data_IF_549211744499
#
_entry.id   IF_549211744499
#
_cell.length_a   1.000
_cell.length_b   1.000
_cell.length_c   1.000
_cell.angle_alpha   90.00
_cell.angle_beta   90.00
_cell.angle_gamma   90.00
#
_symmetry.space_group_name_H-M   'P 1'
#
loop_
_entity.id
_entity.type
_entity.pdbx_description
1 polymer ?
#
# COMPACT_ATOMS: atom_id res chain seq x y z
N UNK A 1 -5.71 -17.41 -11.67
CA UNK A 1 -5.03 -16.49 -12.66
C UNK A 1 -6.52 -16.02 -13.72
N UNK A 2 -6.77 -17.07 -14.50
CA UNK A 2 -7.92 -16.67 -15.49
C UNK A 2 -9.32 -16.75 -14.90
N UNK A 3 -9.66 -17.54 -13.94
CA UNK A 3 -10.98 -17.58 -13.05
C UNK A 3 -11.27 -16.37 -12.26
N UNK A 4 -9.98 -15.71 -11.95
CA UNK A 4 -10.59 -14.16 -11.02
C UNK A 4 -10.64 -13.20 -11.97
N UNK A 5 -10.19 -13.24 -13.06
CA UNK A 5 -10.43 -12.34 -13.77
C UNK A 5 -11.36 -12.36 -14.76
N UNK A 6 -12.41 -13.41 -15.03
CA UNK A 6 -13.16 -14.08 -15.53
C UNK A 6 -14.55 -13.93 -14.97
N UNK A 7 -14.42 -13.79 -13.23
CA UNK A 7 -15.43 -13.33 -12.75
C UNK A 7 -15.54 -11.86 -12.13
N UNK A 8 -14.38 -11.25 -12.64
CA UNK A 8 -14.14 -9.95 -12.50
C UNK A 8 -14.88 -9.00 -13.80
N UNK A 9 -14.90 -9.70 -15.24
CA UNK A 9 -15.44 -8.85 -16.00
C UNK A 9 -16.92 -8.70 -15.92
N UNK A 10 -17.77 -10.11 -15.69
CA UNK A 10 -19.18 -9.94 -15.17
C UNK A 10 -19.61 -9.09 -14.47
N UNK A 11 -19.35 -9.33 -13.21
CA UNK A 11 -20.47 -8.34 -12.22
C UNK A 11 -19.88 -7.73 -11.24
N UNK A 12 -18.81 -7.59 -11.09
CA UNK A 12 -18.43 -6.56 -9.94
C UNK A 12 -18.24 -5.17 -9.93
N UNK A 13 -18.35 -4.62 -11.37
CA UNK A 13 -17.95 -3.23 -11.71
C UNK A 13 -19.16 -2.44 -11.09
N UNK A 14 -20.06 -2.78 -9.78
CA UNK A 14 -20.39 -1.99 -9.02
C UNK A 14 -20.75 -1.91 -7.68
N UNK A 15 -19.80 -2.63 -7.32
CA UNK A 15 -19.69 -2.75 -5.97
C UNK A 15 -18.12 -2.27 -5.26
N UNK A 16 -18.73 -0.95 -4.84
CA UNK A 16 -16.85 -0.12 -4.21
C UNK A 16 -16.37 -0.89 -3.28
N UNK A 17 -15.09 -0.84 -3.24
CA UNK A 17 -13.73 -1.43 -2.49
C UNK A 17 -13.43 -2.49 -2.87
N UNK A 18 -14.84 -3.84 -3.94
CA UNK A 18 -14.02 -4.50 -4.40
C UNK A 18 -12.86 -4.87 -4.93
N UNK A 19 -13.03 -4.03 -5.79
CA UNK A 19 -11.63 -4.05 -7.04
C UNK A 19 -10.02 -3.63 -6.02
N UNK A 20 -10.34 -2.56 -5.32
CA UNK A 20 -8.87 -2.43 -4.35
C UNK A 20 -8.60 -3.61 -3.75
N UNK A 21 -9.54 -4.34 -3.11
CA UNK A 21 -9.54 -5.57 -2.49
C UNK A 21 -8.81 -7.17 -3.57
N UNK A 22 -9.40 -6.78 -4.35
CA UNK A 22 -9.07 -7.65 -5.42
C UNK A 22 -7.07 -7.73 -5.81
N UNK A 23 -6.88 -6.20 -5.68
CA UNK A 23 -5.72 -5.79 -6.22
C UNK A 23 -4.83 -6.45 -5.01
N UNK A 24 -5.35 -5.99 -4.07
CA UNK A 24 -4.70 -5.98 -2.13
C UNK A 24 -4.36 -7.71 -2.90
N UNK A 25 -5.45 -8.72 -3.08
CA UNK A 25 -5.16 -9.65 -2.93
C UNK A 25 -4.37 -10.17 -4.40
N UNK A 26 -4.24 -9.96 -4.94
CA UNK A 26 -3.67 -10.26 -6.22
C UNK A 26 -2.12 -9.86 -6.43
N UNK A 27 -1.31 -9.28 -5.06
CA UNK A 27 -0.30 -8.79 -4.51
C UNK A 27 0.31 -9.86 -3.62
N UNK A 28 -0.60 -10.77 -2.63
CA UNK A 28 -0.51 -11.34 -1.47
C UNK A 28 -0.51 -12.96 -2.73
N UNK A 29 -1.13 -12.76 -3.90
CA UNK A 29 -0.89 -14.08 -4.34
C UNK A 29 0.52 -14.25 -4.91
N UNK A 30 1.05 -13.28 -5.60
CA UNK A 30 2.09 -12.75 -6.27
C UNK A 30 3.59 -12.98 -5.54
N UNK A 31 3.16 -12.67 -4.31
CA UNK A 31 4.47 -12.71 -3.46
C UNK A 31 4.36 -14.30 -2.85
N UNK A 32 2.95 -15.06 -2.31
CA UNK A 32 3.41 -16.79 -2.46
C UNK A 32 4.21 -17.54 -3.42
N UNK A 33 3.05 -17.08 -4.73
CA UNK A 33 4.09 -17.98 -5.91
C UNK A 33 5.43 -17.73 -6.12
N UNK A 34 5.76 -16.19 -6.13
CA UNK A 34 7.06 -15.92 -5.88
C UNK A 34 7.80 -16.56 -5.00
N UNK A 35 7.33 -16.85 -3.81
CA UNK A 35 8.22 -17.57 -2.68
C UNK A 35 8.12 -19.40 -3.13
N UNK A 36 7.36 -19.86 -3.54
CA UNK A 36 7.20 -20.94 -4.11
C UNK A 36 8.28 -21.21 -5.27
N UNK A 37 8.40 -20.42 -6.52
CA UNK A 37 9.69 -20.13 -7.19
C UNK A 37 10.96 -20.14 -6.69
N UNK A 38 11.14 -19.89 -5.87
CA UNK A 38 13.00 -20.03 -5.19
C UNK A 38 12.63 -20.88 -3.78
N UNK A 39 11.41 -21.33 -3.42
CA UNK A 39 11.56 -22.86 -1.98
C UNK A 39 12.15 -21.88 -1.03
N UNK A 40 11.69 -20.58 -1.13
CA UNK A 40 11.73 -20.16 0.31
C UNK A 40 10.26 -20.08 1.19
N UNK A 41 10.62 -20.46 2.11
CA UNK A 41 9.13 -20.06 3.58
C UNK A 41 8.79 -18.33 3.49
N UNK A 42 7.71 -18.08 2.81
CA UNK A 42 7.47 -16.94 2.97
C UNK A 42 6.82 -16.14 4.32
N UNK A 43 7.16 -15.48 5.03
CA UNK A 43 6.70 -14.93 6.73
C UNK A 43 5.44 -14.14 6.15
N UNK A 44 4.50 -14.53 7.14
CA UNK A 44 3.37 -14.24 6.97
C UNK A 44 3.13 -12.81 7.28
N UNK A 45 4.19 -12.10 8.20
CA UNK A 45 4.09 -10.53 8.20
C UNK A 45 4.42 -10.25 6.78
N UNK A 46 5.57 -10.38 6.00
CA UNK A 46 5.50 -9.88 4.74
C UNK A 46 4.51 -10.19 3.91
N UNK A 47 3.32 -11.04 4.31
CA UNK A 47 2.31 -10.88 3.39
C UNK A 47 1.27 -9.79 3.86
N UNK A 48 1.13 -9.85 4.76
CA UNK A 48 0.45 -8.80 5.27
C UNK A 48 0.73 -7.21 5.51
N UNK A 49 1.99 -6.90 5.44
CA UNK A 49 2.28 -5.92 5.32
C UNK A 49 2.41 -5.46 3.83
N UNK A 50 2.94 -5.87 2.79
CA UNK A 50 2.74 -5.84 1.51
C UNK A 50 1.45 -5.62 0.73
N UNK A 51 0.26 -6.21 1.48
CA UNK A 51 -0.91 -6.48 1.37
C UNK A 51 -1.33 -5.28 1.45
N UNK A 52 -1.35 -4.88 2.81
CA UNK A 52 -1.76 -3.48 3.46
C UNK A 52 -0.82 -2.09 2.55
N UNK A 53 -0.01 -2.61 1.99
CA UNK A 53 0.55 -1.64 1.12
C UNK A 53 0.48 -0.99 -0.30
N UNK A 54 -0.12 -2.59 -0.83
CA UNK A 54 -1.01 -2.58 -1.78
C UNK A 54 -1.97 -1.77 -1.81
N UNK A 55 -2.59 -1.90 -0.71
CA UNK A 55 -3.91 -1.65 -0.88
C UNK A 55 -3.94 0.16 -0.18
N UNK A 56 -3.36 0.74 0.31
CA UNK A 56 -2.94 1.56 0.41
C UNK A 56 -2.80 2.55 -0.86
N UNK A 57 -1.99 2.14 -1.65
CA UNK A 57 -1.32 2.32 -2.74
C UNK A 57 -2.57 2.14 -3.70
N UNK A 58 -3.52 1.71 -4.02
CA UNK A 58 -4.38 1.15 -4.66
C UNK A 58 -5.94 2.17 -4.21
N UNK A 59 -5.94 2.77 -2.93
CA UNK A 59 -7.08 3.55 -2.59
C UNK A 59 -5.98 5.23 -3.19
N UNK A 60 -4.93 5.11 -2.47
CA UNK A 60 -4.53 6.60 -3.22
C UNK A 60 -4.73 6.96 -4.91
N UNK A 61 -4.40 5.37 -5.55
CA UNK A 61 -4.65 6.06 -6.98
C UNK A 61 -6.32 6.31 -7.11
N UNK A 62 -7.80 5.40 -6.47
CA UNK A 62 -8.51 5.89 -6.97
C UNK A 62 -8.78 7.49 -6.31
N UNK A 63 -7.90 7.84 -5.27
CA UNK A 63 -8.39 9.33 -4.91
C UNK A 63 -8.15 10.42 -6.06
N UNK A 64 -7.18 10.00 -6.23
CA UNK A 64 -6.33 11.05 -7.35
C UNK A 64 -7.28 10.79 -8.57
N UNK A 65 -7.79 9.43 -9.12
CA UNK A 65 -8.92 9.84 -9.98
C UNK A 65 -10.16 10.18 -10.28
N UNK A 66 -10.42 10.58 -8.35
CA UNK A 66 -11.72 10.78 -8.08
C UNK A 66 -11.87 12.54 -8.13
N UNK A 67 -10.56 12.88 -7.78
CA UNK A 67 -10.11 14.58 -7.92
C UNK A 67 -10.12 15.24 -9.91
N UNK A 68 -9.37 14.17 -10.47
CA UNK A 68 -9.88 14.85 -11.89
C UNK A 68 -11.59 14.59 -12.21
N UNK A 69 -12.11 13.85 -11.87
CA UNK A 69 -13.62 13.48 -12.48
C UNK A 69 -14.22 15.07 -11.88
N UNK A 70 -14.30 14.75 -10.18
CA UNK A 70 -14.61 16.34 -9.93
C UNK A 70 -14.14 17.98 -10.10
N UNK A 71 -12.70 17.59 -10.83
CA UNK A 71 -12.65 18.80 -11.36
C UNK A 71 -12.78 19.21 -12.72
N UNK A 72 -13.72 18.33 -13.51
CA UNK A 72 -14.18 18.27 -14.80
C UNK A 72 -13.16 17.63 -15.78
N UNK A 73 -12.50 17.32 -15.59
CA UNK A 73 -11.03 17.37 -16.42
C UNK A 73 -10.83 16.05 -17.47
N UNK A 74 -11.30 15.25 -17.07
CA UNK A 74 -11.94 13.42 -17.41
C UNK A 74 -13.30 13.24 -17.30
N UNK A 75 -14.09 13.29 -18.36
CA UNK A 75 -15.56 12.96 -18.82
C UNK A 75 -15.99 11.74 -18.84
N UNK A 76 -16.64 10.62 -17.82
CA UNK A 76 -17.20 9.44 -18.07
C UNK A 76 -16.93 8.21 -17.22
N UNK A 77 -16.28 8.11 -16.17
CA UNK A 77 -16.23 6.93 -15.82
C UNK A 77 -17.23 6.64 -14.16
N UNK A 78 -18.38 5.91 -15.10
CA UNK A 78 -19.48 5.21 -13.63
C UNK A 78 -19.26 4.88 -12.75
N UNK A 79 -17.80 3.87 -12.94
CA UNK A 79 -17.04 2.56 -11.59
C UNK A 79 -16.80 4.12 -10.01
N UNK A 80 -16.57 5.57 -10.25
CA UNK A 80 -16.95 6.53 -9.40
C UNK A 80 -17.61 7.04 -8.79
N UNK A 81 -19.02 6.70 -8.87
CA UNK A 81 -20.38 7.02 -8.73
C UNK A 81 -20.84 6.53 -7.68
N UNK A 82 -20.27 5.75 -6.63
CA UNK A 82 -20.15 5.09 -5.61
C UNK A 82 -19.20 5.62 -4.61
N UNK A 83 -18.05 6.46 -5.06
CA UNK A 83 -17.12 6.94 -3.98
C UNK A 83 -17.72 8.20 -3.92
N UNK A 84 -17.13 8.88 -2.62
CA UNK A 84 -16.74 10.01 -2.20
C UNK A 84 -15.13 10.05 -1.71
N UNK A 85 -14.52 11.34 -1.95
CA UNK A 85 -13.57 11.60 -1.72
C UNK A 85 -12.99 11.43 -0.06
N UNK A 86 -14.42 11.86 0.79
CA UNK A 86 -14.17 11.62 2.15
C UNK A 86 -14.23 10.01 2.33
N UNK A 87 -15.45 9.19 1.94
CA UNK A 87 -14.70 8.02 2.13
C UNK A 87 -13.56 7.60 1.86
N UNK A 88 -12.84 7.55 0.62
CA UNK A 88 -11.28 7.16 0.38
C UNK A 88 -10.14 7.84 1.15
N UNK A 89 -10.09 9.16 1.81
CA UNK A 89 -9.47 9.88 3.07
C UNK A 89 -9.79 9.19 4.29
N UNK A 90 -11.21 8.59 4.56
CA UNK A 90 -11.68 7.75 5.86
C UNK A 90 -10.93 6.13 6.02
N UNK A 91 -10.52 5.58 4.38
CA UNK A 91 -10.48 4.09 4.12
C UNK A 91 -8.56 4.44 4.05
N UNK A 92 -8.15 5.30 4.06
CA UNK A 92 -6.52 5.37 3.85
C UNK A 92 -6.04 5.72 5.06
N UNK A 93 -6.71 6.28 5.91
CA UNK A 93 -6.33 6.65 7.47
C UNK A 93 -6.60 5.27 8.02
N UNK A 94 -7.53 4.79 7.53
CA UNK A 94 -7.57 2.28 8.39
C UNK A 94 -6.25 2.48 7.85
N UNK A 95 -6.26 2.45 6.60
CA UNK A 95 -4.97 1.26 6.22
C UNK A 95 -3.79 2.23 6.85
N UNK A 96 -3.78 3.11 6.72
CA UNK A 96 -2.44 3.51 7.46
C UNK A 96 -2.42 3.06 8.42
N UNK A 97 -3.34 3.51 9.39
CA UNK A 97 -3.09 2.82 11.18
C UNK A 97 -3.02 1.34 10.86
N UNK A 98 -3.64 0.47 10.10
CA UNK A 98 -3.00 -1.29 10.42
C UNK A 98 -1.91 -1.32 9.81
N UNK A 99 -1.41 -0.37 8.77
CA UNK A 99 -0.05 -0.87 7.99
C UNK A 99 1.04 -0.84 9.24
N UNK A 100 1.01 0.55 10.29
CA UNK A 100 1.59 1.10 11.42
C UNK A 100 1.66 -0.04 12.43
N UNK A 101 0.21 -0.37 12.94
CA UNK A 101 -0.26 -1.39 13.77
C UNK A 101 0.64 -2.57 13.45
N UNK A 102 0.82 -3.35 11.99
CA UNK A 102 0.76 -4.39 11.60
C UNK A 102 2.44 -4.70 11.59
N UNK A 103 3.24 -3.47 10.96
CA UNK A 103 4.39 -3.43 11.00
C UNK A 103 5.20 -3.73 12.61
N UNK A 104 4.63 -2.14 13.42
CA UNK A 104 4.73 -2.40 14.90
C UNK A 104 4.84 -3.88 15.22
N UNK A 105 3.96 -4.54 15.61
CA UNK A 105 3.48 -6.11 16.16
C UNK A 105 4.65 -6.54 15.57
N UNK A 106 4.67 -6.82 13.80
CA UNK A 106 6.21 -7.31 13.51
C UNK A 106 7.38 -7.50 13.94
N UNK A 107 7.45 -5.95 14.33
CA UNK A 107 9.50 -5.95 15.12
C UNK A 107 9.10 -6.17 16.52
N UNK A 108 8.15 -6.23 17.17
CA UNK A 108 7.72 -6.58 18.81
C UNK A 108 8.07 -7.78 18.67
N UNK A 109 7.31 -9.01 17.72
CA UNK A 109 7.63 -10.61 17.78
C UNK A 109 8.29 -10.72 17.08
N UNK A 110 9.70 -9.72 16.38
CA UNK A 110 10.44 -10.47 15.33
C UNK A 110 11.44 -11.08 16.33
N UNK A 111 12.09 -12.65 16.32
CA UNK A 111 12.66 -13.16 16.96
C UNK A 111 14.17 -13.06 17.52
N UNK A 112 14.22 -12.44 16.35
CA UNK A 112 15.69 -12.25 15.65
C UNK A 112 16.75 -11.10 16.29
N UNK A 113 16.13 -9.95 16.43
CA UNK A 113 16.62 -8.44 17.25
C UNK A 113 14.93 -7.98 17.70
N UNK A 114 14.78 -7.27 19.12
CA UNK A 114 14.11 -6.16 19.31
C UNK A 114 14.79 -4.94 18.88
N UNK A 115 15.59 -4.90 18.33
CA UNK A 115 16.38 -3.71 17.76
C UNK A 115 15.68 -2.88 16.44
N UNK A 116 14.79 -4.47 15.88
CA UNK A 116 14.01 -3.47 14.53
C UNK A 116 13.06 -2.64 14.88
N UNK A 117 12.31 -2.82 15.82
CA UNK A 117 11.83 -1.13 16.70
C UNK A 117 12.23 0.24 16.05
N UNK A 118 13.57 0.36 16.38
CA UNK A 118 13.97 1.15 15.81
C UNK A 118 13.61 2.00 13.95
N UNK A 119 13.47 1.15 13.72
CA UNK A 119 13.03 1.49 12.20
C UNK A 119 11.27 1.80 11.89
N UNK A 120 10.83 1.93 12.97
CA UNK A 120 9.18 2.44 13.38
C UNK A 120 9.10 4.09 12.63
N UNK A 121 10.03 4.48 13.88
CA UNK A 121 9.97 6.30 13.15
C UNK A 121 10.33 6.63 11.52
N UNK A 122 10.59 5.48 10.67
CA UNK A 122 10.81 5.80 9.21
C UNK A 122 9.70 5.13 8.53
N UNK A 123 8.93 4.01 8.39
CA UNK A 123 7.74 3.68 8.09
C UNK A 123 6.75 4.80 8.53
N UNK A 124 6.49 5.21 9.64
CA UNK A 124 5.37 6.71 9.59
C UNK A 124 6.14 7.66 9.13
N UNK A 125 7.13 8.26 9.19
CA UNK A 125 7.35 9.44 8.24
C UNK A 125 7.51 8.85 6.94
N UNK A 126 7.29 8.16 6.08
CA UNK A 126 7.11 7.59 4.78
C UNK A 126 5.32 7.76 4.61
N UNK A 127 4.72 7.17 5.28
CA UNK A 127 3.29 6.94 5.24
C UNK A 127 2.84 8.44 5.45
N UNK A 128 3.11 8.73 6.48
CA UNK A 128 2.79 10.41 6.71
C UNK A 128 2.67 11.23 5.83
N UNK A 129 4.12 11.31 4.87
CA UNK A 129 4.73 11.99 4.19
C UNK A 129 3.82 11.76 2.82
N UNK A 130 3.84 10.32 2.10
CA UNK A 130 2.70 9.54 1.11
C UNK A 130 1.17 10.66 1.55
N UNK A 131 1.01 10.63 2.45
CA UNK A 131 -0.58 11.07 2.76
C UNK A 131 -0.36 12.69 2.52
N UNK A 132 0.05 13.38 3.07
CA UNK A 132 0.77 14.36 2.76
C UNK A 132 0.54 14.61 1.31
N UNK A 133 1.68 14.43 0.62
CA UNK A 133 1.48 14.65 -1.19
C UNK A 133 0.34 14.56 -1.49
N UNK A 134 0.15 13.08 -0.84
CA UNK A 134 -1.65 13.01 -1.66
C UNK A 134 -2.95 13.89 -1.61
N UNK A 135 -2.95 14.61 0.36
CA UNK A 135 -3.79 15.46 0.30
C UNK A 135 -3.74 16.60 -0.57
N UNK A 136 -2.20 17.38 -0.64
CA UNK A 136 -1.76 18.66 -0.84
C UNK A 136 -1.54 18.77 -2.12
N UNK A 137 -1.28 17.61 -2.78
CA UNK A 137 -0.99 18.15 -4.34
C UNK A 137 -1.55 17.38 -5.25
N UNK A 138 -2.45 16.86 -4.57
CA UNK A 138 -3.50 15.58 -5.63
C UNK A 138 -2.33 14.30 -6.32
N UNK A 139 -1.02 14.38 -6.08
CA UNK A 139 -0.01 13.34 -6.19
C UNK A 139 -0.71 11.79 -6.89
N UNK A 140 -1.97 11.82 -6.55
CA UNK A 140 -2.52 10.42 -6.14
C UNK A 140 -2.48 9.61 -7.76
N UNK A 141 -2.59 10.46 -9.19
CA UNK A 141 -3.04 9.73 -10.51
C UNK A 141 -1.55 8.59 -10.37
N UNK A 142 -0.53 8.72 -9.97
CA UNK A 142 0.66 7.82 -10.19
C UNK A 142 1.49 7.27 -8.91
N UNK A 143 0.77 6.69 -8.03
CA UNK A 143 1.29 6.28 -6.25
C UNK A 143 2.49 6.02 -6.69
N UNK A 144 3.02 5.07 -7.11
CA UNK A 144 4.29 4.45 -8.00
C UNK A 144 5.44 5.66 -8.15
N UNK A 145 4.74 7.05 -8.78
CA UNK A 145 5.59 7.99 -9.37
C UNK A 145 6.30 8.78 -8.43
N UNK A 146 5.17 9.15 -7.53
CA UNK A 146 5.50 9.88 -6.28
C UNK A 146 6.48 9.38 -5.12
N UNK A 147 5.92 7.96 -4.94
CA UNK A 147 6.92 7.09 -4.47
C UNK A 147 8.26 7.47 -4.63
N UNK A 148 8.71 7.17 -5.62
CA UNK A 148 10.21 7.01 -7.05
C UNK A 148 10.72 8.34 -7.27
N UNK A 149 9.79 9.36 -7.11
CA UNK A 149 10.34 10.97 -7.33
C UNK A 149 10.36 11.73 -6.03
N UNK A 150 9.43 11.28 -4.60
CA UNK A 150 10.07 11.99 -3.49
C UNK A 150 11.26 11.82 -2.91
N UNK A 151 11.90 12.80 -3.14
CA UNK A 151 13.27 12.57 -2.30
C UNK A 151 13.18 12.21 -0.87
N UNK A 152 12.38 12.71 0.19
CA UNK A 152 12.18 12.38 1.35
C UNK A 152 11.79 11.07 1.55
N UNK A 153 10.68 10.58 0.50
CA UNK A 153 10.31 9.28 0.77
C UNK A 153 11.61 8.64 0.41
N UNK A 154 12.09 8.81 -0.62
CA UNK A 154 13.78 7.79 -1.16
C UNK A 154 14.31 7.64 0.13
N UNK A 155 14.77 8.65 0.76
CA UNK A 155 15.93 9.27 1.77
C UNK A 155 15.11 8.63 3.49
N UNK A 156 13.81 8.17 2.89
CA UNK A 156 13.19 7.31 4.45
C UNK A 156 13.09 5.78 4.12
N UNK A 157 13.27 5.56 2.57
CA UNK A 157 13.31 3.92 2.43
C UNK A 157 14.73 4.00 2.43
N UNK A 158 15.72 4.09 1.71
CA UNK A 158 16.90 4.24 2.03
C UNK A 158 17.28 3.84 3.52
N UNK A 159 17.30 4.94 4.58
CA UNK A 159 17.91 5.03 5.99
C UNK A 159 16.88 3.84 6.97
N UNK A 160 15.68 3.46 6.22
CA UNK A 160 14.86 2.16 6.75
C UNK A 160 16.12 0.58 6.28
N UNK A 161 16.09 0.26 5.33
CA UNK A 161 17.06 -0.06 4.38
C UNK A 161 18.26 -0.56 5.55
N UNK A 162 19.03 0.86 5.51
CA UNK A 162 20.34 0.83 6.07
C UNK A 162 20.30 0.50 7.26
N UNK A 163 19.49 0.75 8.09
CA UNK A 163 18.96 0.65 9.44
C UNK A 163 18.92 -0.73 9.85
N UNK A 164 18.18 -1.42 8.20
CA UNK A 164 17.61 -2.74 8.68
C UNK A 164 18.43 -3.67 8.65
N UNK A 165 19.31 -3.44 7.72
CA UNK A 165 20.45 -4.42 7.31
C UNK A 165 21.42 -4.26 8.41
N UNK A 166 21.80 -2.76 9.10
CA UNK A 166 23.07 -3.31 10.09
C UNK A 166 22.20 -3.93 11.30
N UNK A 167 20.43 -3.70 11.44
CA UNK A 167 20.07 -4.76 12.50
C UNK A 167 20.57 -6.17 12.53
N UNK A 168 20.35 -6.80 11.33
CA UNK A 168 20.24 -7.98 10.71
C UNK A 168 21.81 -8.29 11.32
N UNK A 169 22.92 -7.35 10.69
CA UNK A 169 23.91 -8.25 10.12
C UNK A 169 24.58 -7.82 12.24
N UNK A 170 24.30 -7.17 12.79
CA UNK A 170 24.76 -7.37 14.24
C UNK A 170 24.10 -8.31 14.97
N UNK A 171 22.67 -8.86 14.67
CA UNK A 171 22.18 -10.08 15.45
C UNK A 171 22.68 -11.30 15.04
#
# INVERSE_FOLDING_TARGET
FLALQGAYTASLKHVVLVDVLVIASLFVVRAAVGAVGIDVRLSPWLVLCSGLLALFLALGKRRGELVLVGAELTPGRQVLEGYSLALVDQLLSIVTAATISAYSIYTFTATDSSAMMLTIPFVLFGLFRYLYLIHRYDAGEEPDRVALTDVPIIATVGLWVATAAVILIVS
#
